data_IF_729855319749
#
_entry.id   IF_729855319749
#
_cell.length_a   1.000
_cell.length_b   1.000
_cell.length_c   1.000
_cell.angle_alpha   90.00
_cell.angle_beta   90.00
_cell.angle_gamma   90.00
#
_symmetry.space_group_name_H-M   'P 1'
#
loop_
_entity.id
_entity.type
_entity.pdbx_description
1 polymer ?
#
# COMPACT_ATOMS: atom_id res chain seq x y z
N UNK A 1 23.52 1.31 23.69
CA UNK A 1 23.15 2.24 22.00
C UNK A 1 23.03 0.51 21.14
N UNK A 2 24.56 -0.12 21.61
CA UNK A 2 24.34 -1.40 20.80
C UNK A 2 23.80 -2.56 21.07
N UNK A 3 22.84 -2.71 22.08
CA UNK A 3 22.09 -3.73 22.43
C UNK A 3 20.33 -3.38 21.48
N UNK A 4 20.45 -2.14 21.68
CA UNK A 4 18.99 -1.54 20.77
C UNK A 4 18.88 -2.07 19.24
N UNK A 5 20.39 -1.69 18.77
CA UNK A 5 20.30 -2.13 17.50
C UNK A 5 20.44 -3.20 17.04
N UNK A 6 20.71 -4.42 18.10
CA UNK A 6 20.54 -5.68 17.65
C UNK A 6 19.46 -6.60 17.54
N UNK A 7 18.45 -5.59 18.71
CA UNK A 7 17.52 -6.19 18.75
C UNK A 7 16.39 -5.98 17.43
N UNK A 8 16.70 -4.90 16.81
CA UNK A 8 15.79 -4.18 15.60
C UNK A 8 16.16 -5.05 14.72
N UNK A 9 17.32 -5.45 15.24
CA UNK A 9 18.22 -6.72 13.83
C UNK A 9 17.47 -7.90 13.77
N UNK A 10 17.59 -8.33 14.75
CA UNK A 10 16.48 -9.22 15.21
C UNK A 10 15.07 -9.33 15.05
N UNK A 11 14.60 -8.29 14.79
CA UNK A 11 12.99 -8.27 15.18
C UNK A 11 12.85 -8.12 13.46
N UNK A 12 13.61 -7.39 13.16
CA UNK A 12 14.21 -7.44 11.36
C UNK A 12 14.37 -8.83 10.61
N UNK A 13 15.07 -9.69 10.69
CA UNK A 13 15.43 -11.03 10.61
C UNK A 13 14.07 -11.67 10.12
N UNK A 14 13.22 -11.57 11.96
CA UNK A 14 12.32 -12.36 12.30
C UNK A 14 10.55 -12.38 11.00
N UNK A 15 10.76 -10.80 11.14
CA UNK A 15 9.85 -10.37 9.88
C UNK A 15 9.89 -10.74 8.33
N UNK A 16 11.27 -10.60 7.80
CA UNK A 16 11.83 -11.15 6.71
C UNK A 16 11.76 -12.92 6.55
N UNK A 17 11.98 -13.50 7.56
CA UNK A 17 11.68 -14.88 7.70
C UNK A 17 9.92 -15.22 7.11
N UNK A 18 9.29 -14.01 7.94
CA UNK A 18 7.74 -14.74 7.98
C UNK A 18 7.01 -14.06 6.42
N UNK A 19 7.74 -13.03 6.09
CA UNK A 19 7.31 -12.64 4.93
C UNK A 19 7.75 -13.34 3.57
N UNK A 20 8.65 -14.11 3.75
CA UNK A 20 9.56 -14.74 2.73
C UNK A 20 8.10 -15.57 2.17
N UNK A 21 7.80 -16.42 3.54
CA UNK A 21 7.08 -17.76 3.42
C UNK A 21 5.21 -17.16 2.95
N UNK A 22 5.21 -15.90 3.02
CA UNK A 22 3.71 -15.06 3.13
C UNK A 22 3.30 -14.79 1.28
N UNK A 23 2.68 -15.63 0.11
CA UNK A 23 2.66 -15.01 -1.29
C UNK A 23 2.16 -13.93 -1.34
N UNK A 24 0.79 -13.37 -0.55
CA UNK A 24 0.77 -12.37 -0.37
C UNK A 24 1.56 -10.97 -0.41
N UNK A 25 1.83 -11.31 0.25
CA UNK A 25 3.67 -10.50 0.74
C UNK A 25 4.48 -10.08 -0.36
N UNK A 26 4.66 -11.54 -1.36
CA UNK A 26 5.61 -11.52 -3.02
C UNK A 26 4.90 -10.47 -3.32
N UNK A 27 3.39 -10.56 -3.72
CA UNK A 27 2.36 -10.37 -4.36
C UNK A 27 2.35 -8.67 -4.39
N UNK A 28 2.48 -8.02 -3.26
CA UNK A 28 2.45 -6.80 -2.98
C UNK A 28 3.35 -5.89 -3.07
N UNK A 29 4.63 -6.62 -2.77
CA UNK A 29 5.90 -6.07 -3.32
C UNK A 29 6.33 -5.72 -4.62
N UNK A 30 5.62 -6.44 -5.55
CA UNK A 30 5.51 -6.40 -7.21
C UNK A 30 5.50 -4.83 -7.19
N UNK A 31 4.47 -4.21 -6.45
CA UNK A 31 3.92 -2.69 -6.42
C UNK A 31 4.70 -1.78 -6.16
N UNK A 32 5.29 -0.86 -6.87
CA UNK A 32 6.25 -0.02 -6.80
C UNK A 32 5.54 1.09 -5.66
N UNK A 33 6.71 1.34 -4.64
CA UNK A 33 6.27 2.00 -3.25
C UNK A 33 6.71 1.19 -2.18
N UNK A 34 6.13 0.06 -2.59
CA UNK A 34 5.53 -1.55 -1.30
C UNK A 34 7.19 -2.27 -1.14
N UNK A 35 7.31 -2.18 0.29
CA UNK A 35 8.80 -3.06 0.48
C UNK A 35 8.32 -4.07 1.32
N UNK A 36 9.03 -5.19 1.63
CA UNK A 36 8.57 -6.85 2.22
C UNK A 36 8.22 -6.33 3.55
N UNK A 37 8.65 -5.28 4.50
CA UNK A 37 8.22 -4.84 6.13
C UNK A 37 6.57 -3.73 6.10
N UNK A 38 6.72 -3.32 4.62
CA UNK A 38 5.10 -2.44 4.70
C UNK A 38 4.36 -3.44 3.90
N UNK A 39 4.87 -4.51 3.04
CA UNK A 39 4.18 -5.25 2.52
C UNK A 39 3.26 -6.39 3.81
N UNK A 40 4.71 -6.89 4.78
CA UNK A 40 4.14 -7.61 5.80
C UNK A 40 2.98 -6.85 6.82
N UNK A 41 2.95 -5.79 6.82
CA UNK A 41 1.93 -5.12 8.09
C UNK A 41 0.51 -4.84 7.03
N UNK A 42 0.85 -4.68 5.71
CA UNK A 42 -0.67 -4.80 5.23
C UNK A 42 -1.46 -6.31 5.28
N UNK A 43 -0.46 -7.00 4.75
CA UNK A 43 -1.19 -8.41 4.75
C UNK A 43 -1.04 -8.98 6.46
N UNK A 44 -1.01 -8.92 7.55
CA UNK A 44 -1.29 -8.98 8.46
C UNK A 44 -2.02 -8.06 8.81
N UNK A 45 -2.77 -6.54 8.61
CA UNK A 45 -3.67 -6.03 9.17
C UNK A 45 -4.97 -6.87 8.15
N UNK A 46 -4.84 -6.89 6.69
CA UNK A 46 -6.24 -7.15 6.36
C UNK A 46 -5.72 -9.20 6.30
N UNK A 47 -5.45 -9.66 6.88
CA UNK A 47 -5.64 -10.99 7.03
C UNK A 47 -6.02 -11.78 5.64
N UNK A 48 -7.25 -12.78 5.72
CA UNK A 48 -8.04 -13.40 4.64
C UNK A 48 -9.01 -12.12 3.80
N UNK A 49 -8.39 -11.94 2.66
CA UNK A 49 -8.75 -10.88 1.68
C UNK A 49 -10.24 -10.92 1.08
N UNK A 50 -10.51 -12.41 1.38
CA UNK A 50 -12.31 -12.80 1.12
C UNK A 50 -12.43 -12.35 1.83
N UNK A 51 -12.72 -11.38 3.17
CA UNK A 51 -13.83 -11.40 4.12
C UNK A 51 -14.14 -9.90 3.35
N UNK A 52 -13.36 -9.53 2.15
CA UNK A 52 -14.03 -8.19 1.72
C UNK A 52 -14.82 -8.34 0.10
N UNK A 53 -15.83 -8.48 0.23
CA UNK A 53 -16.96 -9.09 -0.99
C UNK A 53 -16.43 -7.41 -2.14
N UNK A 54 -16.03 -6.61 -1.79
CA UNK A 54 -15.67 -5.10 -2.80
C UNK A 54 -14.49 -4.72 -2.72
N UNK A 55 -14.05 -4.20 -3.80
CA UNK A 55 -12.57 -3.14 -3.38
C UNK A 55 -13.18 -1.87 -2.75
N UNK A 56 -13.93 -1.70 -2.56
CA UNK A 56 -14.89 -0.56 -1.77
C UNK A 56 -15.04 -0.57 -0.38
N UNK A 57 -15.21 -1.57 0.04
CA UNK A 57 -15.43 -2.32 1.19
C UNK A 57 -13.77 -2.26 2.19
N UNK A 58 -12.77 -2.53 1.63
CA UNK A 58 -11.47 -2.83 1.54
C UNK A 58 -10.86 -1.15 1.74
N UNK A 59 -11.14 -0.36 0.85
CA UNK A 59 -10.96 1.59 0.88
C UNK A 59 -11.30 1.78 1.86
N UNK A 60 -12.88 1.50 2.60
CA UNK A 60 -13.65 1.82 3.48
C UNK A 60 -12.77 1.69 4.79
N UNK A 61 -12.88 0.24 4.46
CA UNK A 61 -11.64 -0.09 6.09
C UNK A 61 -9.85 0.37 6.17
N UNK A 62 -9.61 1.05 5.08
CA UNK A 62 -8.57 1.00 4.97
C UNK A 62 -8.65 2.96 5.82
N UNK A 63 -9.59 3.03 5.70
CA UNK A 63 -9.42 4.45 5.92
C UNK A 63 -9.37 5.69 4.66
N UNK A 64 -9.29 4.82 3.56
CA UNK A 64 -8.45 6.28 2.05
C UNK A 64 -9.48 6.75 1.47
N UNK A 65 -10.87 6.66 1.94
CA UNK A 65 -12.00 6.57 1.35
C UNK A 65 -12.53 8.34 1.76
N UNK A 66 -12.68 9.91 1.06
CA UNK A 66 -12.78 11.29 1.85
C UNK A 66 -14.28 10.71 2.39
N UNK A 67 -14.91 11.28 3.10
CA UNK A 67 -16.30 11.35 3.79
C UNK A 67 -17.03 12.60 3.09
N UNK A 68 -17.51 12.07 1.71
CA UNK A 68 -18.92 12.53 1.37
C UNK A 68 -19.88 13.66 1.94
N UNK A 69 -19.99 14.59 2.58
CA UNK A 69 -21.16 15.18 3.08
C UNK A 69 -21.69 16.09 2.14
N UNK A 70 -22.54 15.55 1.47
CA UNK A 70 -23.70 15.90 0.22
C UNK A 70 -24.60 16.97 1.25
N UNK A 71 -24.92 18.09 1.55
CA UNK A 71 -26.26 19.05 1.69
C UNK A 71 -26.69 19.83 0.70
N UNK A 72 -27.68 19.62 0.27
CA UNK A 72 -28.47 19.99 -0.83
C UNK A 72 -27.71 19.90 -2.47
N UNK A 73 -27.01 21.25 -2.78
CA UNK A 73 -26.66 21.36 -4.10
C UNK A 73 -24.67 21.20 -4.21
N UNK A 74 -24.11 21.47 -3.04
CA UNK A 74 -22.45 20.88 -3.07
C UNK A 74 -22.02 20.07 -1.98
N UNK A 75 -20.79 19.73 -2.76
CA UNK A 75 -20.55 18.25 -2.44
C UNK A 75 -19.57 18.46 -1.53
N UNK A 76 -19.37 17.99 -0.48
CA UNK A 76 -18.07 18.51 0.75
C UNK A 76 -17.24 17.18 1.08
N UNK A 77 -16.37 17.04 0.95
CA UNK A 77 -15.21 16.13 1.16
C UNK A 77 -14.46 16.10 2.07
N UNK A 78 -15.23 16.30 3.19
CA UNK A 78 -15.04 16.00 4.82
C UNK A 78 -13.76 15.21 5.11
N UNK A 79 -12.78 15.23 6.59
CA UNK A 79 -12.14 14.75 6.81
C UNK A 79 -11.71 12.50 7.09
N UNK A 80 -11.28 12.02 6.88
CA UNK A 80 -11.42 10.79 6.95
C UNK A 80 -11.32 10.42 8.62
N UNK A 81 -12.25 10.19 9.09
CA UNK A 81 -12.26 10.03 10.18
C UNK A 81 -12.47 8.75 11.10
N UNK A 82 -12.48 7.53 9.91
CA UNK A 82 -12.66 6.22 10.34
C UNK A 82 -11.73 5.08 9.72
N UNK A 83 -11.25 3.96 10.10
CA UNK A 83 -9.99 3.42 9.15
C UNK A 83 -8.78 2.94 10.20
N UNK A 84 -7.81 1.83 9.46
CA UNK A 84 -6.49 1.15 10.02
C UNK A 84 -5.57 2.41 9.93
N UNK A 85 -5.46 3.31 10.75
CA UNK A 85 -4.06 4.34 10.76
C UNK A 85 -2.91 3.85 10.08
N UNK A 86 -2.58 2.60 10.56
CA UNK A 86 -1.51 1.63 9.80
C UNK A 86 -1.69 1.54 8.57
N UNK A 87 -2.38 1.00 7.76
CA UNK A 87 -2.46 0.98 6.54
C UNK A 87 -2.46 2.25 5.48
N UNK A 88 -3.40 3.27 6.19
CA UNK A 88 -3.56 4.36 5.56
C UNK A 88 -2.21 5.43 5.53
N UNK A 89 -1.65 5.21 6.91
CA UNK A 89 -0.41 5.90 6.47
C UNK A 89 0.69 4.90 5.96
N UNK A 90 0.68 3.83 5.87
CA UNK A 90 1.73 3.05 4.62
C UNK A 90 1.55 3.38 3.44
N UNK A 91 -0.14 3.12 2.85
CA UNK A 91 -0.14 3.44 1.64
C UNK A 91 -0.31 4.76 1.41
N UNK A 92 -0.43 5.97 1.95
CA UNK A 92 0.00 6.79 1.88
C UNK A 92 1.40 7.35 1.42
N UNK A 93 2.33 6.75 2.24
CA UNK A 93 3.99 6.91 1.64
C UNK A 93 3.86 5.90 0.22
N UNK A 94 3.41 4.58 0.51
CA UNK A 94 4.25 4.02 -0.51
C UNK A 94 3.53 4.59 -2.22
N UNK A 95 2.56 5.46 -1.96
CA UNK A 95 1.64 6.14 -3.05
C UNK A 95 2.19 7.49 -3.58
N UNK A 96 2.93 7.74 -2.29
CA UNK A 96 3.89 8.91 -2.81
C UNK A 96 5.06 8.78 -3.57
N UNK A 97 5.59 7.79 -3.52
CA UNK A 97 6.60 7.13 -4.11
C UNK A 97 6.37 6.84 -5.64
N UNK A 98 4.91 5.80 -5.17
CA UNK A 98 4.73 5.09 -7.24
C UNK A 98 4.20 6.73 -8.04
N UNK A 99 3.50 7.75 -7.25
CA UNK A 99 3.53 8.70 -8.14
C UNK A 99 4.35 9.25 -8.77
N UNK A 100 5.80 9.11 -8.48
CA UNK A 100 7.20 9.82 -9.09
C UNK A 100 7.73 8.37 -9.75
N UNK A 101 7.68 7.06 -9.62
CA UNK A 101 8.46 6.11 -10.06
C UNK A 101 7.46 5.51 -10.84
N UNK A 102 6.42 4.98 -10.84
CA UNK A 102 5.68 4.46 -11.66
C UNK A 102 4.92 5.34 -12.59
N UNK A 103 4.95 4.92 -14.33
CA UNK A 103 4.56 5.64 -14.73
C UNK A 103 2.77 6.01 -14.86
N UNK A 104 2.04 5.12 -14.76
CA UNK A 104 0.49 4.85 -14.55
C UNK A 104 0.47 5.29 -13.40
N UNK A 105 0.69 5.14 -12.36
CA UNK A 105 0.22 5.91 -11.33
C UNK A 105 0.96 7.64 -11.52
N UNK A 106 1.49 7.83 -11.99
CA UNK A 106 2.25 9.47 -11.90
C UNK A 106 1.29 9.90 -13.08
N UNK A 107 1.18 9.22 -14.31
CA UNK A 107 0.10 10.28 -14.96
C UNK A 107 -1.44 10.03 -14.29
N UNK A 108 -2.02 9.44 -13.77
CA UNK A 108 -3.26 9.23 -12.85
C UNK A 108 -2.83 10.70 -11.61
N UNK A 109 -1.64 10.69 -11.15
CA UNK A 109 -1.33 12.09 -10.26
C UNK A 109 -1.73 12.71 -11.07
N UNK A 110 -0.72 13.31 -11.85
CA UNK A 110 -0.95 14.03 -12.87
C UNK A 110 -2.14 14.96 -13.30
N UNK A 111 -3.11 13.67 -13.62
CA UNK A 111 -4.15 14.30 -13.96
C UNK A 111 -5.38 14.74 -12.84
N UNK A 112 -5.32 14.38 -11.42
CA UNK A 112 -6.18 14.76 -10.02
C UNK A 112 -5.47 15.93 -9.71
N UNK A 113 -3.90 16.11 -9.72
CA UNK A 113 -3.69 17.71 -8.97
C UNK A 113 -3.84 18.60 -10.16
N UNK A 114 -4.35 18.64 -11.10
CA UNK A 114 -4.92 19.40 -11.57
C UNK A 114 -5.93 19.96 -11.02
N UNK A 115 -6.87 19.04 -10.79
CA UNK A 115 -7.97 19.75 -9.58
C UNK A 115 -8.18 19.64 -8.49
N UNK A 116 -7.02 19.54 -7.92
CA UNK A 116 -7.19 19.15 -6.35
C UNK A 116 -5.52 19.49 -5.79
N UNK A 117 -5.81 19.85 -4.67
CA UNK A 117 -4.23 20.25 -3.63
C UNK A 117 -3.78 18.69 -3.37
N UNK A 118 -2.37 19.20 -3.57
CA UNK A 118 -1.27 17.76 -3.39
C UNK A 118 -2.10 16.54 -2.61
N UNK A 119 -1.76 16.70 -1.41
CA UNK A 119 -2.37 15.84 -0.26
C UNK A 119 -3.73 14.93 -0.63
N UNK A 120 -4.52 15.87 -1.14
CA UNK A 120 -5.62 14.82 -1.43
C UNK A 120 -5.40 13.95 -2.72
N UNK A 121 -4.80 14.76 -4.22
CA UNK A 121 -4.04 14.36 -5.01
C UNK A 121 -3.31 12.72 -5.32
N UNK A 122 -2.79 12.65 -3.45
CA UNK A 122 -1.44 11.54 -2.97
C UNK A 122 -2.98 10.96 -2.74
N UNK A 123 -3.63 11.13 -1.77
CA UNK A 123 -4.88 10.35 -1.12
C UNK A 123 -5.72 9.25 -2.22
N UNK A 124 -6.42 10.17 -3.30
CA UNK A 124 -6.46 9.35 -4.80
C UNK A 124 -5.71 8.53 -5.20
N UNK A 125 -4.23 8.45 -5.19
CA UNK A 125 -3.43 7.54 -5.84
C UNK A 125 -3.34 6.31 -4.90
N UNK A 126 -3.19 6.91 -3.53
CA UNK A 126 -3.62 5.60 -2.71
C UNK A 126 -5.05 4.80 -2.91
N UNK A 127 -5.91 5.62 -2.97
CA UNK A 127 -7.31 4.62 -3.04
C UNK A 127 -7.16 4.17 -4.31
N UNK A 128 -6.64 4.50 -5.50
CA UNK A 128 -6.34 3.63 -6.66
C UNK A 128 -5.68 2.47 -6.54
N UNK A 129 -4.77 2.75 -5.77
CA UNK A 129 -3.69 1.62 -5.42
C UNK A 129 -4.32 0.06 -3.94
N UNK A 130 -4.72 0.29 -3.37
CA UNK A 130 -5.62 -0.12 -2.20
C UNK A 130 -6.60 -1.25 -3.40
N UNK A 131 -7.57 -0.76 -4.18
CA UNK A 131 -8.09 -1.39 -5.25
C UNK A 131 -7.17 -2.25 -6.13
N UNK A 132 -6.28 -1.82 -6.64
CA UNK A 132 -5.35 -2.87 -7.57
C UNK A 132 -4.99 -3.84 -6.70
N UNK A 133 -4.24 -3.10 -5.21
CA UNK A 133 -4.22 -4.48 -4.74
C UNK A 133 -5.09 -5.57 -4.07
N UNK A 134 -6.47 -4.93 -3.91
CA UNK A 134 -7.70 -6.00 -3.94
C UNK A 134 -7.78 -7.49 -4.85
N UNK A 135 -7.33 -6.72 -6.22
CA UNK A 135 -7.63 -7.60 -7.44
C UNK A 135 -6.54 -8.31 -7.48
N UNK A 136 -5.15 -7.67 -6.97
CA UNK A 136 -3.66 -8.35 -6.97
C UNK A 136 -4.08 -9.46 -6.26
N UNK A 137 -4.64 -9.51 -4.86
CA UNK A 137 -4.52 -10.55 -4.00
C UNK A 137 -5.74 -11.66 -4.25
N UNK A 138 -6.47 -11.15 -4.82
CA UNK A 138 -7.68 -11.72 -5.37
C UNK A 138 -7.47 -12.67 -5.76
N UNK A 139 -6.68 -12.57 -7.56
CA UNK A 139 -6.49 -13.17 -7.97
C UNK A 139 -5.01 -13.79 -8.45
N UNK A 140 -4.38 -13.39 -7.26
CA UNK A 140 -3.23 -14.16 -7.31
C UNK A 140 -1.83 -13.70 -8.15
N UNK A 141 -2.61 -12.51 -8.88
CA UNK A 141 -1.42 -11.89 -9.62
C UNK A 141 -0.04 -10.97 -9.27
N UNK A 142 0.37 -10.64 -10.20
CA UNK A 142 1.46 -9.45 -9.80
C UNK A 142 0.97 -8.56 -10.37
N UNK A 143 1.55 -7.18 -10.25
CA UNK A 143 1.23 -5.76 -11.13
C UNK A 143 1.54 -6.00 -12.31
N UNK A 144 0.71 -6.04 -13.21
CA UNK A 144 1.38 -5.72 -14.65
C UNK A 144 2.22 -4.60 -14.77
N UNK A 145 2.53 -3.52 -14.35
CA UNK A 145 3.03 -2.49 -15.00
C UNK A 145 4.55 -2.35 -13.69
N UNK A 146 5.20 -3.36 -13.74
CA UNK A 146 6.18 -3.37 -12.73
C UNK A 146 7.59 -3.47 -13.56
N UNK A 147 8.31 -2.55 -12.75
CA UNK A 147 9.71 -2.90 -12.99
C UNK A 147 10.43 -3.95 -12.56
N UNK A 148 10.70 -4.75 -13.52
CA UNK A 148 11.08 -5.91 -13.00
C UNK A 148 12.66 -6.36 -12.07
N UNK A 149 13.61 -5.06 -12.50
CA UNK A 149 14.85 -5.04 -12.10
C UNK A 149 14.61 -4.42 -10.34
N UNK A 150 13.41 -3.66 -9.71
CA UNK A 150 13.70 -3.51 -8.87
C UNK A 150 12.77 -4.28 -8.05
N UNK A 151 11.71 -5.42 -8.26
CA UNK A 151 11.16 -5.91 -7.42
C UNK A 151 12.18 -7.40 -7.16
N UNK A 152 13.10 -7.47 -8.33
CA UNK A 152 14.34 -8.79 -8.41
C UNK A 152 15.02 -8.30 -6.93
N UNK A 153 15.37 -6.91 -7.00
CA UNK A 153 16.25 -5.84 -6.28
C UNK A 153 15.44 -6.53 -4.76
N UNK A 154 14.06 -5.77 -4.71
CA UNK A 154 13.70 -6.12 -3.18
C UNK A 154 13.49 -7.48 -3.10
N UNK A 155 13.33 -8.73 -3.93
CA UNK A 155 13.23 -9.93 -3.70
C UNK A 155 14.88 -10.55 -2.72
N UNK A 156 15.79 -9.68 -3.51
CA UNK A 156 17.31 -10.17 -2.88
C UNK A 156 17.47 -9.08 -1.50
N UNK A 157 16.60 -8.07 -0.98
CA UNK A 157 17.09 -7.33 -0.01
C UNK A 157 16.35 -8.36 1.29
N UNK A 158 15.17 -8.88 0.81
CA UNK A 158 14.35 -9.45 1.61
C UNK A 158 14.74 -10.93 1.94
N UNK A 159 15.22 -11.46 1.13
CA UNK A 159 16.24 -13.14 1.28
C UNK A 159 17.77 -12.57 1.68
N UNK A 160 18.50 -11.44 1.74
CA UNK A 160 20.05 -11.11 2.76
C UNK A 160 19.38 -10.89 4.06
N UNK A 161 18.02 -10.45 4.28
CA UNK A 161 17.34 -10.04 5.50
C UNK A 161 16.95 -11.42 6.29
N UNK A 162 16.77 -12.27 5.68
CA UNK A 162 16.48 -13.83 5.96
C UNK A 162 18.11 -14.42 6.77
N UNK A 163 19.53 -14.40 6.36
CA UNK A 163 20.80 -14.66 6.54
C UNK A 163 20.68 -13.80 7.65
#
# INVERSE_FOLDING_TARGET
>A
MELLNSEISMIGQRIACQAAQNESVRILMSMTGIDYFSAMVIASEIGDIHRFDTPSRLVSWAGLCPSVHQSGSSLYMGRMKQGNKKVNWILTQAAQTSARTDERMKQFYQRVVRRYRHSIAITHVANKMIIIIWHMLTNRTLYNERKQNLYDAKLKRMQSAVR
#
